data_IF_256126793667
#
_entry.id   IF_256126793667
#
_cell.length_a   1.000
_cell.length_b   1.000
_cell.length_c   1.000
_cell.angle_alpha   90.00
_cell.angle_beta   90.00
_cell.angle_gamma   90.00
#
_symmetry.space_group_name_H-M   'P 1'
#
loop_
_entity.id
_entity.type
_entity.pdbx_description
1 polymer ?
#
# COMPACT_ATOMS: atom_id res chain seq x y z
N UNK A 1 0.82 -27.72 6.65
CA UNK A 1 0.28 -26.48 5.67
C UNK A 1 1.48 -25.12 5.85
N UNK A 2 1.71 -25.06 5.02
CA UNK A 2 2.58 -23.32 5.04
C UNK A 2 1.49 -22.49 5.07
N UNK A 3 1.49 -21.34 6.57
CA UNK A 3 0.85 -20.03 6.38
C UNK A 3 0.98 -19.58 4.97
N UNK A 4 -0.31 -19.04 4.80
CA UNK A 4 0.09 -19.02 3.29
C UNK A 4 0.11 -16.80 3.68
N UNK A 5 1.36 -15.96 3.36
CA UNK A 5 1.68 -15.12 3.32
C UNK A 5 0.32 -13.94 3.43
N UNK A 6 0.11 -13.74 4.14
CA UNK A 6 -1.20 -12.92 3.87
C UNK A 6 -1.17 -11.75 3.48
N UNK A 7 0.05 -10.84 3.76
CA UNK A 7 1.10 -9.93 2.63
C UNK A 7 1.14 -10.02 1.70
N UNK A 8 2.01 -11.36 0.90
CA UNK A 8 1.39 -11.59 -0.08
C UNK A 8 -0.11 -12.12 -1.06
N UNK A 9 -1.38 -11.94 -0.65
CA UNK A 9 -2.17 -12.19 -0.57
C UNK A 9 -2.91 -11.33 -1.31
N UNK A 10 -2.79 -9.94 0.10
CA UNK A 10 -3.29 -8.45 -0.57
C UNK A 10 -2.20 -7.81 -1.40
N UNK A 11 -1.31 -8.47 -1.63
CA UNK A 11 -0.57 -7.51 -2.57
C UNK A 11 -0.96 -8.32 -4.04
N UNK A 12 -1.17 -9.56 -4.72
CA UNK A 12 -2.31 -10.12 -5.33
C UNK A 12 -3.76 -10.18 -5.63
N UNK A 13 -4.47 -9.59 -4.65
CA UNK A 13 -5.74 -9.25 -4.49
C UNK A 13 -5.42 -8.27 -4.90
N UNK A 14 -5.09 -7.48 -4.72
CA UNK A 14 -4.68 -5.51 -5.08
C UNK A 14 -4.23 -5.73 -6.62
N UNK A 15 -3.50 -6.16 -7.34
CA UNK A 15 -2.60 -6.99 -8.64
C UNK A 15 -3.72 -7.13 -9.43
N UNK A 16 -4.93 -8.23 -8.91
CA UNK A 16 -5.92 -8.57 -9.83
C UNK A 16 -7.12 -7.76 -9.98
N UNK A 17 -6.81 -6.30 -9.11
CA UNK A 17 -8.20 -5.38 -8.84
C UNK A 17 -7.95 -4.38 -9.96
N UNK A 18 -6.37 -3.92 -10.38
CA UNK A 18 -6.29 -3.03 -11.39
C UNK A 18 -6.82 -3.70 -13.03
N UNK A 19 -7.63 -2.60 -13.30
CA UNK A 19 -7.91 -3.05 -14.56
C UNK A 19 -6.91 -3.58 -15.71
N UNK A 20 -7.41 -4.43 -16.77
CA UNK A 20 -6.50 -4.97 -17.80
C UNK A 20 -5.97 -4.17 -18.79
N UNK A 21 -6.43 -3.21 -19.19
CA UNK A 21 -5.92 -1.59 -19.63
C UNK A 21 -4.85 -0.61 -19.43
N UNK A 22 -4.78 -1.08 -17.99
CA UNK A 22 -3.68 -0.63 -17.16
C UNK A 22 -2.58 -1.00 -16.77
N UNK A 23 -1.16 -0.33 -17.48
CA UNK A 23 -0.36 -1.20 -16.85
C UNK A 23 0.45 -1.48 -15.49
N UNK A 24 -0.10 -2.59 -14.98
CA UNK A 24 0.76 -2.57 -13.96
C UNK A 24 1.71 -3.86 -13.22
N UNK A 25 2.99 -3.44 -13.18
CA UNK A 25 4.04 -4.33 -12.83
C UNK A 25 4.34 -4.62 -11.13
N UNK A 26 4.40 -5.51 -10.86
CA UNK A 26 4.70 -6.21 -9.30
C UNK A 26 6.44 -6.43 -9.33
N UNK A 27 7.14 -5.53 -8.50
CA UNK A 27 8.53 -5.65 -8.31
C UNK A 27 8.53 -7.12 -7.40
N UNK A 28 9.38 -7.86 -8.40
CA UNK A 28 9.73 -9.41 -7.26
C UNK A 28 11.06 -8.63 -6.33
N UNK A 29 11.06 -9.37 -5.18
CA UNK A 29 12.21 -9.32 -3.90
C UNK A 29 13.65 -10.49 -5.00
N UNK A 30 14.34 -9.45 -5.26
CA UNK A 30 15.49 -10.06 -5.20
C UNK A 30 15.81 -11.21 -4.39
N UNK A 31 15.78 -12.83 -5.06
CA UNK A 31 16.22 -13.80 -4.01
C UNK A 31 17.99 -13.90 -4.21
N UNK A 32 18.39 -13.01 -4.72
CA UNK A 32 20.20 -13.41 -4.40
C UNK A 32 20.72 -11.83 -3.08
N UNK A 33 20.77 -12.60 -1.84
CA UNK A 33 21.31 -11.51 -0.78
C UNK A 33 22.83 -10.73 -0.81
N UNK A 34 23.75 -10.98 -2.57
CA UNK A 34 24.74 -9.92 -2.39
C UNK A 34 24.72 -9.20 -3.02
N UNK A 35 23.26 -8.76 -3.68
CA UNK A 35 23.58 -7.91 -4.89
C UNK A 35 21.81 -6.98 -4.87
N UNK A 36 21.20 -7.36 -3.27
CA UNK A 36 20.10 -6.86 -3.83
C UNK A 36 19.66 -5.28 -3.78
N UNK A 37 19.49 -4.61 -4.88
CA UNK A 37 18.63 -3.48 -4.30
C UNK A 37 17.76 -3.31 -3.82
N UNK A 38 17.65 -2.36 -2.64
CA UNK A 38 16.40 -2.51 -1.96
C UNK A 38 15.57 -1.70 -2.77
N UNK A 39 14.85 -2.38 -2.87
CA UNK A 39 13.36 -1.85 -4.49
C UNK A 39 12.64 -0.86 -3.07
N UNK A 40 12.23 0.24 -4.06
CA UNK A 40 11.61 1.33 -3.34
C UNK A 40 10.16 1.39 -3.08
N UNK A 41 9.72 0.32 -3.74
CA UNK A 41 8.08 -0.03 -3.66
C UNK A 41 7.45 -0.97 -4.35
N UNK A 42 6.85 -1.99 -4.71
CA UNK A 42 5.90 -2.83 -4.56
C UNK A 42 5.39 -2.87 -5.95
N UNK A 43 4.49 -2.21 -6.34
CA UNK A 43 4.15 -1.58 -7.25
C UNK A 43 4.73 -0.24 -8.57
N UNK A 44 4.55 -0.29 -10.04
CA UNK A 44 4.38 0.64 -10.38
C UNK A 44 3.82 0.29 -12.05
N UNK A 45 2.94 1.43 -11.41
CA UNK A 45 1.58 1.42 -12.35
C UNK A 45 1.73 2.64 -13.28
N UNK A 46 1.05 2.42 -14.99
CA UNK A 46 0.89 3.70 -15.66
C UNK A 46 -0.20 3.80 -15.76
N UNK A 47 -1.04 4.49 -15.70
CA UNK A 47 -2.43 5.14 -16.03
C UNK A 47 -2.39 6.51 -16.47
N UNK A 48 -2.34 6.55 -18.02
CA UNK A 48 -1.77 7.86 -18.53
C UNK A 48 -2.49 9.49 -17.83
N UNK A 49 -1.67 10.35 -17.28
CA UNK A 49 -0.69 10.66 -17.62
C UNK A 49 0.48 10.28 -16.65
N UNK A 50 -0.06 10.02 -15.79
CA UNK A 50 0.72 9.65 -14.41
C UNK A 50 1.05 8.40 -14.26
N UNK A 51 2.20 8.03 -13.53
CA UNK A 51 3.14 6.90 -13.10
C UNK A 51 3.13 6.79 -11.50
N UNK A 52 2.55 5.55 -11.55
CA UNK A 52 2.34 5.11 -9.74
C UNK A 52 3.46 4.62 -9.28
N UNK A 53 4.17 5.21 -8.31
CA UNK A 53 4.82 3.84 -7.46
C UNK A 53 4.42 3.50 -6.16
N UNK A 54 3.88 2.10 -5.99
CA UNK A 54 3.47 2.26 -4.65
C UNK A 54 3.72 1.35 -3.99
N UNK A 55 3.92 1.22 -2.67
CA UNK A 55 4.58 0.63 -1.61
C UNK A 55 3.27 -0.03 -1.13
N UNK A 56 2.74 -1.84 -0.32
CA UNK A 56 1.90 -1.97 0.25
C UNK A 56 2.33 -2.54 1.26
N UNK A 57 1.32 -2.26 2.29
CA UNK A 57 1.59 -2.96 3.75
C UNK A 57 0.02 -3.36 4.58
N UNK A 58 -0.09 -4.57 5.24
CA UNK A 58 -1.18 -5.40 5.00
C UNK A 58 -0.58 -5.56 7.06
N UNK A 59 -2.11 -5.39 8.15
CA UNK A 59 -1.46 -5.93 8.86
C UNK A 59 -3.32 -6.11 9.80
N UNK A 60 -3.48 -7.64 10.95
CA UNK A 60 -4.03 -7.52 11.63
C UNK A 60 -4.95 -6.68 12.52
N UNK A 61 -3.81 -6.01 12.69
CA UNK A 61 -4.31 -4.88 14.03
C UNK A 61 -4.30 -4.03 13.42
N UNK A 62 -5.01 -2.90 14.42
CA UNK A 62 -5.71 -1.61 14.54
C UNK A 62 -4.82 -0.27 14.11
N UNK A 63 -3.37 -0.91 14.25
CA UNK A 63 -2.18 0.02 13.85
C UNK A 63 -0.85 -0.80 12.77
N UNK A 64 -0.39 0.22 11.82
CA UNK A 64 0.85 -0.34 11.56
C UNK A 64 2.18 0.37 11.84
N UNK A 65 3.10 -0.63 12.50
CA UNK A 65 4.34 0.22 12.81
C UNK A 65 4.95 1.09 11.87
N UNK A 66 5.32 2.13 12.45
CA UNK A 66 6.33 2.92 11.54
C UNK A 66 8.22 2.72 11.77
N UNK A 67 8.36 1.49 12.80
CA UNK A 67 9.23 0.82 13.06
C UNK A 67 10.28 0.38 11.40
N UNK A 68 11.34 0.53 11.74
CA UNK A 68 12.50 0.45 10.34
C UNK A 68 12.08 -1.30 9.75
N UNK A 69 11.86 -2.31 10.67
CA UNK A 69 11.43 -3.74 10.28
C UNK A 69 10.33 -3.86 9.93
N UNK A 70 9.21 -2.56 9.76
CA UNK A 70 8.02 -2.36 9.16
C UNK A 70 7.66 -1.83 7.76
N UNK A 71 8.21 -0.35 7.85
CA UNK A 71 8.31 0.66 7.14
C UNK A 71 9.62 1.16 7.01
N UNK A 72 10.08 0.80 6.01
CA UNK A 72 11.45 1.13 5.59
C UNK A 72 12.01 2.52 5.18
N UNK A 73 12.64 3.18 6.39
CA UNK A 73 12.83 4.74 5.73
C UNK A 73 13.56 4.46 4.30
N UNK A 74 14.29 4.27 3.80
CA UNK A 74 14.72 4.10 2.32
C UNK A 74 13.64 4.45 1.32
N UNK A 75 12.34 3.65 1.60
CA UNK A 75 11.64 3.71 0.54
C UNK A 75 10.79 4.80 1.31
N UNK A 76 10.13 5.46 2.08
CA UNK A 76 9.74 6.48 2.31
C UNK A 76 10.28 7.78 1.35
N UNK A 77 11.74 7.80 1.92
CA UNK A 77 12.29 8.88 1.57
C UNK A 77 12.91 9.27 -0.16
N UNK A 78 12.83 7.57 -1.05
CA UNK A 78 13.13 7.33 -2.52
C UNK A 78 11.44 7.40 -2.89
N UNK A 79 10.45 7.67 -2.71
CA UNK A 79 9.49 7.53 -3.13
C UNK A 79 9.18 9.00 -2.61
N UNK A 80 9.70 9.76 -1.66
CA UNK A 80 9.43 11.52 -1.47
C UNK A 80 9.98 12.08 -2.77
N UNK A 81 11.84 11.85 -3.22
CA UNK A 81 12.19 11.92 -3.65
C UNK A 81 12.01 12.31 -5.15
N UNK A 82 11.01 10.61 -5.42
CA UNK A 82 10.99 10.22 -6.81
C UNK A 82 10.08 11.16 -7.18
N UNK A 83 8.88 11.34 -6.47
CA UNK A 83 7.34 12.59 -6.64
C UNK A 83 7.74 13.68 -6.96
N UNK A 84 9.33 14.23 -5.89
CA UNK A 84 9.58 15.61 -5.72
C UNK A 84 10.53 16.24 -7.11
N UNK A 85 10.89 15.22 -7.54
CA UNK A 85 12.03 15.68 -8.60
C UNK A 85 10.96 15.37 -10.40
N UNK A 86 9.98 14.58 -10.43
CA UNK A 86 9.84 14.18 -11.40
C UNK A 86 8.46 14.25 -11.53
N UNK A 87 7.87 15.16 -12.91
CA UNK A 87 6.37 15.54 -13.51
C UNK A 87 5.75 13.78 -13.87
N UNK A 88 4.51 13.97 -12.81
CA UNK A 88 3.51 12.71 -13.72
C UNK A 88 4.16 11.52 -12.76
N UNK A 89 4.92 11.93 -11.79
CA UNK A 89 5.58 10.81 -11.00
C UNK A 89 4.51 10.64 -9.51
N UNK A 90 3.68 9.97 -9.04
CA UNK A 90 2.96 10.02 -8.26
C UNK A 90 3.13 8.30 -6.86
N UNK A 91 3.12 9.09 -5.72
CA UNK A 91 3.75 7.98 -5.32
C UNK A 91 3.20 8.21 -3.78
N UNK A 92 3.00 6.65 -3.16
CA UNK A 92 2.30 6.42 -1.75
C UNK A 92 2.50 5.01 -1.06
N UNK A 93 1.33 5.07 0.14
CA UNK A 93 1.51 3.53 0.44
C UNK A 93 -0.27 2.79 0.64
N UNK A 94 -0.52 2.14 0.43
CA UNK A 94 -1.74 1.57 0.17
C UNK A 94 -1.48 0.55 1.93
N UNK A 95 -2.31 1.11 2.65
CA UNK A 95 -2.36 0.64 3.76
C UNK A 95 -3.46 -0.54 4.20
N UNK A 96 -3.56 -1.39 4.30
CA UNK A 96 -4.84 -2.61 4.64
C UNK A 96 -4.63 -2.82 5.98
N UNK A 97 -5.75 -2.40 6.46
CA UNK A 97 -5.98 -3.22 8.34
C UNK A 97 -7.06 -4.71 7.80
N UNK A 98 -6.64 -5.62 8.07
CA UNK A 98 -7.51 -6.60 7.52
C UNK A 98 -8.60 -6.97 8.67
N UNK A 99 -9.75 -7.63 7.98
CA UNK A 99 -10.74 -7.65 8.19
C UNK A 99 -10.50 -8.86 9.71
N UNK A 100 -11.54 -8.85 10.75
CA UNK A 100 -11.24 -9.90 11.78
C UNK A 100 -12.38 -10.64 12.45
N UNK A 101 -12.27 -11.67 12.60
CA UNK A 101 -13.71 -12.14 13.56
C UNK A 101 -13.28 -11.99 15.42
N UNK A 102 -13.97 -11.18 15.97
CA UNK A 102 -13.73 -11.49 17.40
C UNK A 102 -14.76 -12.26 17.87
N UNK A 103 -14.87 -12.39 19.20
CA UNK A 103 -15.88 -13.42 20.11
C UNK A 103 -17.50 -12.58 20.15
N UNK A 104 -17.34 -11.60 20.05
CA UNK A 104 -18.98 -10.42 19.86
C UNK A 104 -18.71 -9.58 18.68
N UNK A 105 -17.40 -9.49 18.11
CA UNK A 105 -18.13 -8.82 16.68
C UNK A 105 -17.24 -9.16 15.29
N UNK A 106 -17.48 -9.01 14.37
CA UNK A 106 -16.95 -8.73 13.08
C UNK A 106 -16.29 -7.59 12.87
N UNK A 107 -15.15 -7.38 12.97
CA UNK A 107 -14.28 -6.03 12.23
C UNK A 107 -14.10 -6.76 10.70
N UNK A 108 -14.89 -5.53 9.68
CA UNK A 108 -14.63 -5.45 8.55
C UNK A 108 -12.89 -4.68 7.97
N UNK A 109 -12.38 -5.44 7.04
CA UNK A 109 -11.05 -4.65 6.22
C UNK A 109 -11.51 -3.33 5.95
N UNK A 110 -10.48 -2.53 6.25
CA UNK A 110 -10.22 -1.21 5.72
C UNK A 110 -8.87 -1.19 4.97
N UNK A 111 -8.78 -0.32 4.11
CA UNK A 111 -8.13 0.20 2.69
C UNK A 111 -7.57 1.66 2.82
N UNK A 112 -6.47 2.17 2.83
CA UNK A 112 -6.33 3.56 1.94
C UNK A 112 -5.25 3.85 1.41
N UNK A 113 -5.40 4.71 0.45
CA UNK A 113 -3.81 5.10 -0.38
C UNK A 113 -3.40 6.61 0.52
N UNK A 114 -2.28 6.18 1.02
CA UNK A 114 -1.58 7.61 1.74
C UNK A 114 -0.35 8.18 0.88
N UNK A 115 -0.96 9.31 0.32
CA UNK A 115 0.39 10.29 -0.36
C UNK A 115 1.63 10.27 0.24
N UNK A 116 2.48 9.95 -0.34
CA UNK A 116 3.75 9.66 0.11
C UNK A 116 4.28 11.22 0.75
N UNK A 117 3.68 12.43 0.65
CA UNK A 117 3.96 13.52 1.44
C UNK A 117 3.36 13.90 2.94
N UNK A 118 1.98 13.19 3.27
CA UNK A 118 1.65 12.53 4.35
C UNK A 118 2.33 11.57 4.88
N UNK A 119 2.43 10.43 4.11
CA UNK A 119 3.33 9.16 4.59
C UNK A 119 4.56 9.65 5.15
N UNK A 120 5.14 10.37 4.54
CA UNK A 120 6.46 11.00 5.12
C UNK A 120 6.57 11.87 6.29
N UNK A 121 5.05 12.37 6.17
CA UNK A 121 5.36 13.19 7.53
C UNK A 121 5.11 12.24 9.02
N UNK A 122 3.99 11.56 9.34
CA UNK A 122 3.89 10.53 9.93
C UNK A 122 4.44 9.60 10.06
N UNK A 123 5.33 9.18 9.39
CA UNK A 123 6.95 7.99 9.73
C UNK A 123 8.00 9.17 9.98
N UNK A 124 7.75 9.88 10.87
CA UNK A 124 8.90 10.58 11.34
C UNK A 124 7.84 11.59 12.56
N UNK A 125 6.98 11.57 12.57
CA UNK A 125 6.33 12.36 13.67
C UNK A 125 5.45 11.14 14.11
N UNK A 126 5.48 9.55 14.16
CA UNK A 126 4.31 8.96 14.57
C UNK A 126 5.19 7.54 14.51
N UNK A 127 4.98 6.68 16.04
CA UNK A 127 5.62 5.33 16.00
C UNK A 127 4.31 4.31 15.75
N UNK A 128 3.43 5.00 15.02
CA UNK A 128 2.28 3.67 14.32
C UNK A 128 1.39 4.52 13.67
N UNK A 129 1.02 4.29 12.44
CA UNK A 129 -0.82 4.37 11.93
C UNK A 129 -1.25 3.71 12.47
N UNK A 130 -2.60 4.35 13.42
CA UNK A 130 -4.03 3.72 13.67
C UNK A 130 -4.25 4.11 12.05
N UNK A 131 -6.12 2.86 12.34
CA UNK A 131 -6.96 3.08 11.41
C UNK A 131 -7.08 4.31 10.97
N UNK A 132 -7.33 5.21 12.16
CA UNK A 132 -8.15 6.39 12.44
C UNK A 132 -7.36 7.37 12.00
N UNK A 133 -5.81 7.15 11.95
CA UNK A 133 -4.96 8.48 11.55
C UNK A 133 -5.31 7.98 10.39
N UNK A 134 -5.16 6.79 9.81
CA UNK A 134 -5.23 6.50 8.08
C UNK A 134 -6.10 6.82 7.05
N UNK A 135 -7.68 6.93 8.00
CA UNK A 135 -9.20 7.17 7.52
C UNK A 135 -9.14 9.18 7.45
N UNK A 136 -8.09 9.37 8.24
CA UNK A 136 -7.92 11.19 8.31
C UNK A 136 -7.12 11.74 7.19
N UNK A 137 -5.92 10.94 6.62
CA UNK A 137 -5.14 11.81 6.28
C UNK A 137 -4.96 10.76 4.52
N UNK A 138 -5.75 9.93 4.78
CA UNK A 138 -5.39 8.96 3.26
C UNK A 138 -6.96 8.93 2.53
N UNK A 139 -6.75 8.22 0.99
CA UNK A 139 -8.26 8.27 0.60
C UNK A 139 -8.18 6.41 0.67
N UNK A 140 -10.32 6.47 0.79
CA UNK A 140 -10.71 5.07 1.04
C UNK A 140 -10.29 4.42 0.01
N UNK A 141 -9.92 2.99 -0.24
CA UNK A 141 -10.06 1.85 -1.61
C UNK A 141 -11.05 1.33 -1.29
N UNK A 142 -12.47 1.09 -1.75
CA UNK A 142 -13.68 0.62 -1.54
C UNK A 142 -13.47 -1.00 -1.89
N UNK A 143 -13.62 -2.04 -1.14
CA UNK A 143 -14.10 -2.96 -1.85
C UNK A 143 -15.33 -3.86 -2.07
N UNK A 144 -15.28 -5.47 -2.71
CA UNK A 144 -16.14 -6.08 -2.59
C UNK A 144 -15.56 -7.64 -2.13
N UNK A 145 -16.15 -8.66 -1.08
CA UNK A 145 -15.60 -9.37 -0.57
C UNK A 145 -16.17 -10.41 -1.99
N UNK A 146 -15.14 -11.35 -2.99
CA UNK A 146 -15.55 -12.78 -3.14
C UNK A 146 -15.19 -14.30 -2.25
N UNK A 147 -15.94 -15.11 -3.45
CA UNK A 147 -15.43 -16.06 -2.46
C UNK A 147 -14.20 -16.68 -2.03
N UNK A 148 -12.94 -16.22 -1.87
CA UNK A 148 -11.78 -16.50 -2.29
C UNK A 148 -10.70 -15.40 -1.81
N UNK A 149 -10.92 -14.13 -2.30
CA UNK A 149 -10.53 -12.96 -2.60
C UNK A 149 -10.90 -11.78 -2.47
N UNK A 150 -10.50 -10.60 -2.02
CA UNK A 150 -10.77 -9.27 -2.56
C UNK A 150 -10.91 -8.74 -3.16
N UNK A 151 -11.81 -7.75 -4.02
CA UNK A 151 -11.63 -7.28 -4.95
C UNK A 151 -11.77 -5.70 -5.01
N UNK A 152 -10.47 -4.57 -4.69
CA UNK A 152 -10.78 -3.17 -4.55
C UNK A 152 -10.84 -2.63 -5.71
N UNK A 153 -11.54 -1.69 -5.71
CA UNK A 153 -12.02 -0.22 -6.29
C UNK A 153 -11.51 0.17 -6.44
N UNK A 154 -9.98 0.26 -7.54
CA UNK A 154 -8.91 1.09 -7.07
C UNK A 154 -8.88 2.68 -8.86
N UNK A 155 -9.74 3.55 -7.93
CA UNK A 155 -9.62 4.51 -9.05
C UNK A 155 -8.38 5.87 -8.74
N UNK A 156 -7.62 6.02 -9.92
CA UNK A 156 -6.36 6.29 -9.50
C UNK A 156 -6.74 8.10 -9.81
N UNK A 157 -7.58 8.47 -10.40
CA UNK A 157 -8.23 10.13 -10.38
C UNK A 157 -8.57 10.46 -8.78
N UNK A 158 -9.32 9.48 -7.98
CA UNK A 158 -9.33 10.12 -6.43
C UNK A 158 -8.22 10.39 -5.63
N UNK A 159 -7.19 9.49 -6.18
CA UNK A 159 -5.52 9.64 -5.59
C UNK A 159 -4.78 10.70 -5.71
N UNK A 160 -5.24 11.83 -6.80
CA UNK A 160 -5.01 12.91 -7.44
C UNK A 160 -5.68 14.41 -6.57
N UNK A 161 -6.35 13.74 -5.86
CA UNK A 161 -7.36 15.16 -4.85
C UNK A 161 -7.46 15.81 -3.68
N UNK A 162 -5.60 14.89 -3.04
CA UNK A 162 -4.73 15.32 -1.99
C UNK A 162 -3.49 16.23 -2.45
#
# INVERSE_FOLDING_TARGET
>A
MAKKNEGKKFEEDFRNSIKENIFCYRIKDSANFHQATKNMCDFIIFESPNLWLLELKSTKANQISTDEKIIKQHQVDSLYEAQTKHLFVECGFILNYRGRELKTKTVLPETYFIPINKMREVYYKEKSIHKDLAREIGIEIPYRKKITRYEYDVNFEDFLKY
#
